data_IF_173038503616
#
_entry.id   IF_173038503616
#
_cell.length_a   1.000
_cell.length_b   1.000
_cell.length_c   1.000
_cell.angle_alpha   90.00
_cell.angle_beta   90.00
_cell.angle_gamma   90.00
#
_symmetry.space_group_name_H-M   'P 1'
#
loop_
_entity.id
_entity.type
_entity.pdbx_description
1 polymer ?
#
# COMPACT_ATOMS: atom_id res chain seq x y z
N UNK A 1 2.33 -54.21 -14.05
CA UNK A 1 1.24 -53.05 -13.95
C UNK A 1 2.02 -51.85 -14.42
N UNK A 2 1.00 -51.26 -15.32
CA UNK A 2 1.40 -50.61 -16.27
C UNK A 2 0.77 -49.08 -15.25
N UNK A 3 1.49 -48.03 -14.93
CA UNK A 3 1.79 -47.00 -14.63
C UNK A 3 0.95 -45.80 -15.42
N UNK A 4 -0.46 -45.65 -15.41
CA UNK A 4 -1.36 -45.00 -15.51
C UNK A 4 -0.58 -43.28 -15.69
N UNK A 5 0.18 -43.07 -16.56
CA UNK A 5 -0.08 -41.07 -16.29
C UNK A 5 -0.86 -40.84 -17.34
N UNK A 6 -1.33 -40.65 -15.39
CA UNK A 6 -2.80 -39.73 -16.42
C UNK A 6 -2.21 -38.28 -16.67
N UNK A 7 -2.21 -38.03 -18.34
CA UNK A 7 -2.06 -36.74 -19.20
C UNK A 7 -3.22 -35.57 -18.25
N UNK A 8 -2.70 -34.68 -17.67
CA UNK A 8 -3.83 -33.66 -17.65
C UNK A 8 -4.35 -32.99 -18.34
N UNK A 9 -5.86 -32.91 -18.91
CA UNK A 9 -6.26 -32.22 -20.34
C UNK A 9 -6.21 -30.47 -19.75
N UNK A 10 -6.68 -29.83 -20.26
CA UNK A 10 -7.09 -28.77 -20.21
C UNK A 10 -7.98 -28.29 -19.44
N UNK A 11 -9.22 -29.13 -19.43
CA UNK A 11 -10.38 -28.87 -18.98
C UNK A 11 -10.39 -29.47 -17.34
N UNK A 12 -8.88 -30.35 -16.90
CA UNK A 12 -9.08 -30.15 -15.58
C UNK A 12 -8.25 -29.20 -15.08
N UNK A 13 -7.36 -28.39 -15.74
CA UNK A 13 -6.75 -27.19 -15.09
C UNK A 13 -7.98 -26.20 -14.60
N UNK A 14 -8.94 -26.31 -15.25
CA UNK A 14 -10.12 -25.15 -14.74
C UNK A 14 -10.73 -25.70 -13.63
N UNK A 15 -11.06 -27.01 -14.29
CA UNK A 15 -11.58 -27.80 -12.55
C UNK A 15 -10.70 -27.42 -11.52
N UNK A 16 -9.22 -27.95 -11.21
CA UNK A 16 -8.27 -27.46 -10.12
C UNK A 16 -8.00 -25.79 -9.86
N UNK A 17 -8.13 -24.92 -11.10
CA UNK A 17 -8.70 -23.62 -10.35
C UNK A 17 -9.62 -23.18 -9.71
N UNK A 18 -10.81 -23.70 -9.81
CA UNK A 18 -11.97 -24.07 -9.38
C UNK A 18 -11.98 -24.32 -8.23
N UNK A 19 -11.57 -25.13 -7.99
CA UNK A 19 -11.41 -26.13 -6.75
C UNK A 19 -10.58 -25.53 -6.01
N UNK A 20 -9.54 -24.78 -6.15
CA UNK A 20 -8.50 -23.69 -5.38
C UNK A 20 -9.14 -22.60 -4.48
N UNK A 21 -9.92 -22.18 -6.04
CA UNK A 21 -10.89 -20.31 -5.54
C UNK A 21 -11.69 -21.25 -4.66
N UNK A 22 -12.51 -21.87 -4.30
CA UNK A 22 -13.59 -22.22 -3.93
C UNK A 22 -12.85 -22.75 -2.11
N UNK A 23 -11.69 -23.35 -1.78
CA UNK A 23 -11.12 -23.78 -0.79
C UNK A 23 -10.70 -21.97 -0.10
N UNK A 24 -9.90 -21.48 -1.31
CA UNK A 24 -9.53 -20.18 -0.68
C UNK A 24 -10.54 -19.14 -0.30
N UNK A 25 -11.61 -19.39 -0.66
CA UNK A 25 -12.91 -18.63 -0.40
C UNK A 25 -13.49 -18.85 0.84
N UNK A 26 -13.38 -19.82 1.66
CA UNK A 26 -13.59 -20.57 2.80
C UNK A 26 -13.06 -19.84 4.35
N UNK A 27 -11.96 -19.03 3.55
CA UNK A 27 -10.87 -18.87 4.50
C UNK A 27 -11.04 -17.22 4.23
N UNK A 28 -11.02 -16.88 3.47
CA UNK A 28 -11.37 -15.13 2.99
C UNK A 28 -12.50 -14.61 3.60
N UNK A 29 -12.30 -13.92 4.17
CA UNK A 29 -13.33 -13.22 4.77
C UNK A 29 -14.61 -12.17 3.28
N UNK A 30 -15.53 -11.74 3.68
CA UNK A 30 -16.45 -11.31 2.52
C UNK A 30 -15.70 -10.29 2.74
N UNK A 31 -16.37 -9.56 1.28
CA UNK A 31 -15.62 -8.05 1.20
C UNK A 31 -16.40 -7.14 1.87
N UNK A 32 -15.85 -5.97 2.49
CA UNK A 32 -16.47 -5.24 3.04
C UNK A 32 -17.73 -4.12 2.36
N UNK A 33 -18.71 -3.79 2.89
CA UNK A 33 -19.68 -3.30 1.96
C UNK A 33 -19.33 -1.59 1.80
N UNK A 34 -18.39 -1.54 3.14
CA UNK A 34 -18.49 -0.52 3.79
C UNK A 34 -16.96 0.52 3.61
N UNK A 35 -16.90 1.66 3.89
CA UNK A 35 -15.37 1.93 4.35
C UNK A 35 -15.19 1.81 5.83
N UNK A 36 -16.21 1.88 6.50
CA UNK A 36 -16.42 1.93 8.21
C UNK A 36 -15.88 -0.38 8.53
N UNK A 37 -16.48 -0.76 7.47
CA UNK A 37 -16.77 -2.50 7.70
C UNK A 37 -15.25 -2.23 7.50
N UNK A 38 -14.30 -2.10 6.05
CA UNK A 38 -13.29 -2.67 6.17
C UNK A 38 -12.44 -2.19 7.00
N UNK A 39 -12.28 -0.69 7.96
CA UNK A 39 -10.95 -0.17 8.55
C UNK A 39 -11.33 -1.05 10.39
N UNK A 40 -12.88 -2.01 10.06
CA UNK A 40 -12.83 -2.62 11.15
C UNK A 40 -12.28 -3.98 10.89
N UNK A 41 -12.67 -4.61 9.70
CA UNK A 41 -11.97 -5.72 9.43
C UNK A 41 -10.18 -5.56 9.05
N UNK A 42 -9.62 -4.35 8.82
CA UNK A 42 -8.21 -4.56 8.72
C UNK A 42 -7.60 -4.59 10.40
N UNK A 43 -8.79 -3.90 11.71
CA UNK A 43 -7.94 -4.18 12.56
C UNK A 43 -8.62 -5.34 13.32
N UNK A 44 -9.00 -6.07 13.15
CA UNK A 44 -9.36 -7.56 13.31
C UNK A 44 -8.21 -8.53 13.30
N UNK A 45 -8.23 -8.24 11.45
CA UNK A 45 -7.39 -9.68 10.96
C UNK A 45 -5.89 -9.37 11.20
N UNK A 46 -5.40 -7.77 12.18
CA UNK A 46 -4.03 -7.80 12.36
C UNK A 46 -3.27 -7.87 11.08
N UNK A 47 -3.32 -6.94 9.64
CA UNK A 47 -2.16 -7.31 8.74
C UNK A 47 -0.83 -7.39 9.48
N UNK A 48 0.04 -8.07 9.23
CA UNK A 48 1.04 -8.10 9.49
C UNK A 48 1.94 -9.21 8.84
N UNK A 49 3.26 -9.06 8.15
CA UNK A 49 4.19 -8.98 7.80
C UNK A 49 4.14 -11.05 7.86
N UNK A 50 5.21 -11.76 7.54
CA UNK A 50 5.66 -13.16 7.43
C UNK A 50 6.92 -13.32 8.86
N UNK A 51 7.02 -12.34 9.03
CA UNK A 51 7.72 -12.20 10.34
C UNK A 51 7.33 -11.30 11.92
N UNK A 52 6.04 -11.11 11.64
CA UNK A 52 5.11 -10.88 12.86
C UNK A 52 5.27 -9.40 13.13
N UNK A 53 5.77 -8.64 11.69
CA UNK A 53 5.78 -6.86 12.06
C UNK A 53 4.77 -6.29 11.27
N UNK A 54 4.19 -5.05 12.30
CA UNK A 54 3.16 -4.75 11.88
C UNK A 54 3.03 -3.98 9.88
N UNK A 55 2.50 -4.35 9.60
CA UNK A 55 2.20 -3.88 7.90
C UNK A 55 1.42 -2.89 7.56
N UNK A 56 0.01 -3.00 8.05
CA UNK A 56 -0.83 -1.56 8.06
C UNK A 56 -1.13 -1.03 9.35
N UNK A 57 -0.86 0.14 8.76
CA UNK A 57 -1.09 1.69 10.08
C UNK A 57 -3.20 1.80 9.36
N UNK A 58 -3.84 1.97 10.41
CA UNK A 58 -4.61 2.61 9.84
C UNK A 58 -5.18 4.03 10.51
N UNK A 59 -5.42 4.75 10.42
CA UNK A 59 -5.53 6.34 10.48
C UNK A 59 -7.15 6.46 10.21
N UNK A 60 -8.13 6.32 11.57
CA UNK A 60 -10.20 6.58 11.64
C UNK A 60 -10.31 7.33 11.35
N UNK A 61 -9.19 8.96 11.64
CA UNK A 61 -9.95 9.67 11.60
C UNK A 61 -10.09 10.26 9.90
N UNK A 62 -8.94 10.82 9.33
CA UNK A 62 -8.41 10.77 7.99
C UNK A 62 -8.90 9.51 7.11
N UNK A 63 -9.60 8.61 7.47
CA UNK A 63 -9.23 7.20 7.20
C UNK A 63 -8.34 6.90 5.75
N UNK A 64 -6.74 7.34 6.35
CA UNK A 64 -5.53 6.91 5.62
C UNK A 64 -5.08 5.59 6.12
N UNK A 65 -5.31 4.70 5.04
CA UNK A 65 -4.31 3.44 5.45
C UNK A 65 -2.76 3.34 4.88
N UNK A 66 -2.09 3.28 5.72
CA UNK A 66 -0.31 3.34 5.38
C UNK A 66 -0.37 2.09 5.25
N UNK A 67 0.64 1.45 4.60
CA UNK A 67 1.34 -0.03 4.48
C UNK A 67 2.46 0.26 3.96
N UNK A 68 3.21 -0.58 5.03
CA UNK A 68 4.71 -0.25 5.15
C UNK A 68 5.26 -0.96 6.34
N UNK A 69 7.04 -1.27 6.74
CA UNK A 69 7.27 -1.72 7.55
C UNK A 69 8.36 -0.74 8.36
N UNK A 70 8.76 -1.17 9.46
CA UNK A 70 9.77 -0.81 9.98
C UNK A 70 11.51 -0.39 9.37
N UNK A 71 11.47 -1.42 8.75
CA UNK A 71 12.68 -1.81 8.47
C UNK A 71 12.63 -0.61 6.15
N UNK A 72 11.65 -0.60 6.00
CA UNK A 72 10.79 0.33 5.32
C UNK A 72 11.21 2.02 5.20
N UNK A 73 10.67 2.09 6.57
CA UNK A 73 10.54 3.49 6.79
C UNK A 73 11.97 4.33 7.46
N UNK A 74 12.84 3.13 7.75
CA UNK A 74 14.29 3.74 8.24
C UNK A 74 15.05 3.66 6.89
N UNK A 75 14.85 2.55 5.94
CA UNK A 75 15.06 2.94 4.27
C UNK A 75 15.07 4.38 4.04
N UNK A 76 13.31 4.63 3.99
CA UNK A 76 13.05 5.53 3.71
C UNK A 76 13.65 6.76 3.79
N UNK A 77 13.93 7.09 5.36
CA UNK A 77 14.73 8.15 5.96
C UNK A 77 16.32 7.91 5.63
N UNK A 78 16.90 7.20 5.80
CA UNK A 78 18.45 6.91 5.32
C UNK A 78 18.83 7.24 3.96
N UNK A 79 17.56 7.07 3.16
CA UNK A 79 17.68 6.96 1.47
C UNK A 79 16.92 8.08 0.86
N UNK A 80 16.77 9.16 1.54
CA UNK A 80 15.70 10.33 1.21
C UNK A 80 16.12 11.18 0.22
N UNK A 81 17.39 10.92 -0.93
CA UNK A 81 17.69 11.78 -1.34
C UNK A 81 16.52 11.99 -2.89
N UNK A 82 15.97 11.24 -3.25
CA UNK A 82 14.78 11.00 -4.25
C UNK A 82 13.38 10.32 -3.88
N UNK A 83 12.36 11.20 -3.59
CA UNK A 83 11.24 10.66 -3.13
C UNK A 83 10.54 10.77 -4.09
N UNK A 84 10.06 9.85 -5.14
CA UNK A 84 9.20 9.44 -6.28
C UNK A 84 8.18 9.13 -6.25
N UNK A 85 7.06 9.66 -6.82
CA UNK A 85 5.68 9.68 -6.61
C UNK A 85 5.05 9.22 -7.64
N UNK A 86 3.70 8.06 -7.54
CA UNK A 86 3.83 7.77 -8.48
C UNK A 86 1.70 7.25 -8.03
N UNK A 87 0.64 8.12 -8.71
CA UNK A 87 -0.54 8.22 -8.49
C UNK A 87 -0.68 7.44 -9.57
N UNK A 88 -1.34 6.00 -9.13
CA UNK A 88 -2.00 4.74 -10.23
C UNK A 88 -3.12 5.42 -10.50
N UNK A 89 -3.63 5.60 -11.93
CA UNK A 89 -4.98 6.23 -12.26
C UNK A 89 -5.63 4.89 -12.46
N UNK A 90 -5.24 3.61 -12.85
CA UNK A 90 -5.39 2.47 -13.20
C UNK A 90 -6.37 1.07 -11.93
N UNK A 91 -6.08 1.48 -10.59
CA UNK A 91 -6.34 -0.03 -9.73
C UNK A 91 -6.48 1.28 -8.67
N UNK A 92 -7.27 1.54 -7.90
CA UNK A 92 -7.56 1.99 -6.58
C UNK A 92 -8.96 0.64 -5.92
N UNK A 93 -8.57 0.33 -5.09
CA UNK A 93 -9.91 -0.27 -4.49
C UNK A 93 -10.53 0.17 -3.86
N UNK A 94 -11.65 -0.49 -3.84
CA UNK A 94 -13.27 0.17 -3.98
C UNK A 94 -13.16 0.93 -1.92
N UNK A 95 -13.81 2.23 -2.42
CA UNK A 95 -14.16 3.04 -1.13
C UNK A 95 -12.78 4.05 -0.93
N UNK A 96 -11.46 4.00 -1.86
CA UNK A 96 -10.72 5.12 -1.50
C UNK A 96 -10.62 5.71 -3.67
N UNK A 97 -10.24 6.95 -3.40
CA UNK A 97 -10.21 7.75 -4.20
C UNK A 97 -8.15 7.35 -5.12
N UNK A 98 -7.71 7.19 -4.39
CA UNK A 98 -6.14 7.44 -4.47
C UNK A 98 -4.98 6.14 -3.87
N UNK A 99 -4.92 5.46 -5.13
CA UNK A 99 -3.61 4.24 -4.37
C UNK A 99 -2.13 5.51 -4.66
N UNK A 100 -1.59 5.69 -3.45
CA UNK A 100 -0.53 6.82 -3.86
C UNK A 100 0.83 6.08 -2.96
N UNK A 101 1.99 5.89 -3.95
CA UNK A 101 3.27 5.12 -3.91
C UNK A 101 4.56 6.08 -3.20
N UNK A 102 5.25 5.79 -2.67
CA UNK A 102 6.31 6.64 -2.09
C UNK A 102 7.79 5.51 -2.48
N UNK A 103 8.71 5.86 -3.52
CA UNK A 103 9.31 5.17 -3.82
C UNK A 103 11.02 6.11 -3.48
N UNK A 104 11.89 5.10 -3.02
CA UNK A 104 13.46 5.83 -3.11
C UNK A 104 14.42 5.11 -3.89
N UNK A 105 15.10 6.30 -4.85
CA UNK A 105 16.13 5.78 -5.20
C UNK A 105 17.30 5.05 -4.70
N UNK A 106 17.70 4.17 -4.83
CA UNK A 106 18.92 3.04 -4.14
C UNK A 106 19.88 2.68 -5.32
N UNK A 107 20.81 3.36 -5.54
CA UNK A 107 21.68 2.49 -6.48
C UNK A 107 20.77 2.27 -8.17
N UNK A 108 20.14 3.43 -8.48
CA UNK A 108 19.56 3.57 -9.82
C UNK A 108 18.40 2.39 -9.79
N UNK A 109 17.77 2.53 -8.61
CA UNK A 109 17.03 1.35 -8.52
C UNK A 109 15.61 2.18 -7.66
N UNK A 110 14.48 1.92 -8.26
CA UNK A 110 13.73 2.86 -7.53
C UNK A 110 12.50 1.52 -6.96
N UNK A 111 12.49 1.51 -5.66
CA UNK A 111 12.06 0.90 -4.31
C UNK A 111 11.09 1.12 -3.37
N UNK A 112 9.86 0.42 -4.10
CA UNK A 112 8.35 1.08 -2.98
C UNK A 112 8.51 0.57 -1.69
N UNK A 113 8.60 1.81 -1.09
CA UNK A 113 8.74 1.44 0.59
C UNK A 113 7.74 2.11 1.31
N UNK A 114 6.50 2.35 0.77
CA UNK A 114 5.29 3.44 1.35
C UNK A 114 4.06 3.27 0.37
N UNK A 115 3.35 2.57 0.87
CA UNK A 115 2.12 2.67 -0.06
C UNK A 115 0.71 3.22 1.09
N UNK A 116 -0.13 4.23 0.15
CA UNK A 116 -1.12 5.09 0.96
C UNK A 116 -2.14 4.51 0.44
N UNK A 117 -3.39 4.04 0.78
CA UNK A 117 -4.66 4.22 0.25
C UNK A 117 -5.74 6.09 0.86
N UNK A 118 -5.67 6.68 -0.13
CA UNK A 118 -5.97 8.09 0.31
C UNK A 118 -7.73 8.19 -0.21
N UNK A 119 -8.57 8.85 0.81
CA UNK A 119 -10.12 8.68 0.37
C UNK A 119 -9.98 9.98 -0.74
N UNK A 120 -9.30 10.68 -0.89
CA UNK A 120 -10.14 11.48 -1.27
C UNK A 120 -8.45 12.62 -2.18
N UNK A 121 -8.56 13.16 -3.43
CA UNK A 121 -7.08 13.49 -3.80
C UNK A 121 -7.22 15.14 -3.21
N UNK A 122 -7.64 15.67 -1.79
CA UNK A 122 -7.22 17.04 -1.23
C UNK A 122 -6.14 17.35 -0.66
N UNK A 123 -5.85 18.46 -1.22
CA UNK A 123 -4.67 19.02 -0.50
C UNK A 123 -4.34 18.64 1.00
N UNK A 124 -5.36 18.65 1.59
CA UNK A 124 -5.66 18.17 3.72
C UNK A 124 -5.21 17.00 3.73
N UNK A 125 -5.52 16.06 2.65
CA UNK A 125 -5.53 14.45 2.72
C UNK A 125 -4.24 13.90 2.36
N UNK A 126 -3.31 14.55 1.83
CA UNK A 126 -1.96 14.59 1.28
C UNK A 126 -0.75 14.74 2.83
N UNK A 127 -1.58 16.45 3.01
CA UNK A 127 -0.76 17.10 4.17
C UNK A 127 -1.25 15.99 5.35
N UNK A 128 -2.08 14.86 5.95
CA UNK A 128 -2.50 13.91 6.91
C UNK A 128 -1.78 13.27 6.52
N UNK A 129 -1.36 12.51 5.32
CA UNK A 129 -0.87 11.02 5.02
C UNK A 129 1.01 11.54 5.24
N UNK A 130 1.16 12.89 4.59
CA UNK A 130 2.46 12.56 5.23
C UNK A 130 2.90 12.96 6.37
N UNK A 131 2.09 13.89 7.45
CA UNK A 131 2.16 13.77 8.83
C UNK A 131 2.14 12.33 9.25
N UNK A 132 1.09 11.64 9.11
CA UNK A 132 1.18 10.06 9.68
C UNK A 132 2.49 9.41 9.70
N UNK A 133 2.95 9.65 8.24
CA UNK A 133 3.94 8.96 7.44
C UNK A 133 5.61 9.15 8.35
N UNK A 134 5.36 10.49 8.78
CA UNK A 134 6.50 11.24 9.44
C UNK A 134 6.03 10.77 11.18
N UNK A 135 5.46 10.66 11.99
CA UNK A 135 4.73 9.98 13.24
C UNK A 135 5.30 8.62 12.79
N UNK A 136 4.93 8.24 11.97
CA UNK A 136 5.39 6.11 11.98
C UNK A 136 7.29 6.17 11.89
N UNK A 137 7.87 6.97 11.45
CA UNK A 137 9.53 7.35 11.33
C UNK A 137 9.91 7.67 12.94
N UNK A 138 11.12 6.63 12.84
CA UNK A 138 11.27 7.26 13.99
C UNK A 138 12.53 7.99 14.42
N UNK A 139 12.86 8.73 13.37
CA UNK A 139 13.75 9.59 12.78
C UNK A 139 13.36 10.64 11.85
N UNK A 140 13.52 11.78 12.05
CA UNK A 140 13.47 13.00 11.50
C UNK A 140 13.51 12.83 9.68
N UNK A 141 12.05 12.51 8.93
CA UNK A 141 12.69 12.16 7.47
C UNK A 141 12.97 13.32 6.28
N UNK A 142 13.89 14.04 6.09
CA UNK A 142 14.34 14.78 5.60
C UNK A 142 14.66 14.60 4.09
N UNK A 143 13.79 14.73 3.03
CA UNK A 143 14.01 14.24 1.76
C UNK A 143 14.71 15.45 1.20
N UNK A 144 15.91 15.70 0.22
CA UNK A 144 16.70 16.20 -0.45
C UNK A 144 16.02 16.80 -1.58
N UNK A 145 15.68 16.01 -2.47
CA UNK A 145 14.49 16.19 -3.72
C UNK A 145 13.28 14.97 -3.60
N UNK A 146 12.38 15.72 -3.94
CA UNK A 146 10.67 15.01 -4.18
C UNK A 146 10.44 14.95 -5.83
N UNK A 147 10.39 14.52 -6.18
CA UNK A 147 9.72 14.41 -7.68
C UNK A 147 8.01 13.87 -7.91
N UNK A 148 7.45 14.23 -8.08
CA UNK A 148 6.28 14.27 -8.28
C UNK A 148 5.83 14.36 -9.48
N UNK A 149 4.61 13.71 -10.15
CA UNK A 149 3.88 13.98 -11.04
C UNK A 149 2.87 15.52 -11.16
N UNK A 150 2.41 15.91 -12.28
CA UNK A 150 2.09 17.44 -12.55
C UNK A 150 0.44 17.96 -11.75
N UNK A 151 0.36 16.76 -10.32
CA UNK A 151 -1.26 16.97 -9.98
C UNK A 151 -0.49 17.67 -8.80
N UNK A 152 -0.71 18.91 -9.11
CA UNK A 152 -0.78 20.50 -8.05
C UNK A 152 -1.33 20.41 -6.49
N UNK A 153 -2.36 19.59 -6.74
CA UNK A 153 -3.00 19.30 -5.07
C UNK A 153 -1.82 18.59 -4.28
N UNK A 154 -1.18 17.34 -5.17
CA UNK A 154 0.05 16.70 -4.21
C UNK A 154 1.18 17.94 -3.76
N UNK A 155 1.57 18.67 -5.27
CA UNK A 155 2.61 19.45 -4.85
C UNK A 155 2.39 20.12 -3.53
N UNK A 156 0.83 20.94 -3.37
CA UNK A 156 0.61 21.86 -2.52
C UNK A 156 0.99 21.34 -1.24
N UNK A 157 0.37 19.93 -0.80
CA UNK A 157 0.23 19.48 0.56
C UNK A 157 1.58 19.13 0.77
N UNK A 158 2.76 18.92 -0.01
CA UNK A 158 4.09 18.72 0.17
C UNK A 158 4.92 19.68 0.47
N UNK A 159 4.82 21.10 -0.47
CA UNK A 159 5.25 22.08 0.50
C UNK A 159 4.64 22.93 1.54
N UNK A 160 3.74 21.93 2.00
CA UNK A 160 3.29 22.14 3.65
C UNK A 160 4.23 21.91 4.52
N UNK A 161 4.52 20.29 4.22
CA UNK A 161 5.26 19.84 4.75
C UNK A 161 7.00 19.85 4.94
N UNK A 162 7.41 19.90 3.59
CA UNK A 162 8.62 20.26 3.31
C UNK A 162 8.65 21.28 2.42
N UNK A 163 8.72 22.33 3.37
CA UNK A 163 8.93 24.00 2.85
C UNK A 163 10.30 24.35 1.66
N UNK A 164 11.76 23.47 2.04
CA UNK A 164 13.22 23.71 1.82
C UNK A 164 13.43 22.54 0.97
#
# INVERSE_FOLDING_TARGET
MAVETTELLHDDMSSIRKSMYRERQKIIPAAPTSLFKLIQQLKINNISTHRNETFCHVDEESKILIFTTNNNLEYLVNNSHIILRDGTFYVCPAHFEQLYTIHVLHKSIYVQVVYCLLPSKTTDIYVKMWHLIKTLCKKELKPQNILLDFEQIAHNGILRIFPN
#
